data_IF_581950273734
#
_entry.id   IF_581950273734
#
_cell.length_a   1.000
_cell.length_b   1.000
_cell.length_c   1.000
_cell.angle_alpha   90.00
_cell.angle_beta   90.00
_cell.angle_gamma   90.00
#
_symmetry.space_group_name_H-M   'P 1'
#
loop_
_entity.id
_entity.type
_entity.pdbx_description
1 polymer ?
#
# COMPACT_ATOMS: atom_id res chain seq x y z
N UNK A 1 -40.38 12.73 42.02
CA UNK A 1 -40.80 14.38 41.85
C UNK A 1 -40.09 14.05 40.68
N UNK A 2 -41.30 14.35 39.36
CA UNK A 2 -42.34 15.02 38.81
C UNK A 2 -41.32 16.30 38.04
N UNK A 3 -41.39 16.14 36.83
CA UNK A 3 -42.56 16.58 36.08
C UNK A 3 -42.44 16.11 34.31
N UNK A 4 -43.28 15.75 33.75
CA UNK A 4 -43.78 16.01 31.95
C UNK A 4 -43.88 17.36 32.19
N UNK A 5 -43.06 17.88 30.34
CA UNK A 5 -44.38 18.53 29.47
C UNK A 5 -43.60 18.05 28.47
N UNK A 6 -44.87 17.58 27.73
CA UNK A 6 -44.47 17.91 25.87
C UNK A 6 -45.40 19.22 25.31
N UNK A 7 -44.37 19.63 24.36
CA UNK A 7 -45.29 20.50 23.16
C UNK A 7 -45.44 20.14 22.03
N UNK A 8 -46.54 19.99 21.87
CA UNK A 8 -47.52 19.79 20.72
C UNK A 8 -47.39 21.34 19.71
N UNK A 9 -46.58 21.09 18.68
CA UNK A 9 -46.85 22.10 17.55
C UNK A 9 -47.53 21.47 16.03
N UNK A 10 -48.46 22.06 15.90
CA UNK A 10 -49.81 22.41 14.71
C UNK A 10 -49.28 22.47 13.49
N UNK A 11 -50.24 21.43 12.99
CA UNK A 11 -50.50 21.56 11.81
C UNK A 11 -51.28 22.41 11.23
N UNK A 12 -50.83 23.65 9.78
CA UNK A 12 -51.49 24.71 9.54
C UNK A 12 -51.32 24.10 8.15
N UNK A 13 -52.69 23.81 7.89
CA UNK A 13 -52.69 23.37 6.42
C UNK A 13 -53.37 24.81 5.90
N UNK A 14 -52.09 25.28 4.30
CA UNK A 14 -52.04 25.89 3.47
C UNK A 14 -52.88 25.83 2.01
N UNK A 15 -53.72 25.11 1.61
CA UNK A 15 -54.00 25.06 0.15
C UNK A 15 -54.11 25.91 -0.71
N UNK A 16 -53.07 25.84 -2.53
CA UNK A 16 -52.90 26.91 -2.91
C UNK A 16 -52.05 26.44 -4.82
N UNK A 17 -52.98 26.17 -5.47
CA UNK A 17 -52.71 26.50 -6.22
C UNK A 17 -51.41 26.15 -7.01
N UNK A 18 -52.24 24.85 -7.98
CA UNK A 18 -50.88 24.15 -9.17
C UNK A 18 -51.04 24.95 -9.66
N UNK A 19 -49.92 25.47 -10.24
CA UNK A 19 -49.61 26.40 -11.94
C UNK A 19 -48.28 25.02 -12.13
N UNK A 20 -48.29 24.38 -13.29
CA UNK A 20 -48.01 23.23 -14.04
C UNK A 20 -47.02 24.18 -14.94
N UNK A 21 -45.30 24.03 -14.32
CA UNK A 21 -44.55 24.34 -15.12
C UNK A 21 -43.71 23.06 -15.64
N UNK A 22 -44.08 22.18 -16.61
CA UNK A 22 -43.53 21.77 -17.38
C UNK A 22 -41.85 22.10 -17.78
N UNK A 23 -41.10 21.52 -16.33
CA UNK A 23 -39.59 21.37 -16.53
C UNK A 23 -39.17 20.57 -16.96
N UNK A 24 -38.73 20.66 -18.78
CA UNK A 24 -37.85 19.55 -19.40
C UNK A 24 -37.05 19.60 -18.41
N UNK A 25 -36.47 18.84 -17.72
CA UNK A 25 -35.19 18.09 -17.47
C UNK A 25 -34.25 17.79 -19.02
N UNK A 26 -33.81 18.97 -19.20
CA UNK A 26 -32.50 18.21 -19.99
C UNK A 26 -31.54 17.79 -18.85
N UNK A 27 -31.53 16.45 -19.13
CA UNK A 27 -30.11 15.90 -18.49
C UNK A 27 -29.04 16.44 -19.24
N UNK A 28 -28.56 17.71 -18.81
CA UNK A 28 -27.33 17.47 -19.49
C UNK A 28 -26.13 16.09 -19.02
N UNK A 29 -25.97 15.17 -20.13
CA UNK A 29 -24.98 14.21 -19.76
C UNK A 29 -23.81 15.61 -19.49
N UNK A 30 -23.26 15.44 -18.55
CA UNK A 30 -21.39 15.71 -18.44
C UNK A 30 -21.15 15.02 -19.76
N UNK A 31 -20.47 15.53 -20.85
CA UNK A 31 -19.40 15.04 -21.23
C UNK A 31 -18.35 14.76 -20.92
N UNK A 32 -18.05 13.62 -20.88
CA UNK A 32 -16.53 12.92 -19.85
C UNK A 32 -16.07 13.68 -21.04
N UNK A 33 -15.18 14.77 -20.34
CA UNK A 33 -13.96 15.36 -21.42
C UNK A 33 -13.06 13.83 -21.42
N UNK A 34 -12.70 13.53 -22.71
CA UNK A 34 -11.73 11.97 -23.08
C UNK A 34 -10.65 12.61 -22.15
N UNK A 35 -10.56 11.62 -20.72
CA UNK A 35 -9.73 11.33 -19.85
C UNK A 35 -8.19 12.00 -21.34
N UNK A 36 -7.26 13.19 -20.65
CA UNK A 36 -5.83 13.42 -21.65
C UNK A 36 -5.15 11.95 -21.88
N UNK A 37 -5.33 11.45 -22.78
CA UNK A 37 -4.42 10.19 -23.57
C UNK A 37 -3.03 11.07 -23.78
N UNK A 38 -2.66 11.12 -22.58
CA UNK A 38 -0.92 10.74 -22.27
C UNK A 38 -0.73 9.78 -22.62
N UNK A 39 -0.11 9.44 -23.81
CA UNK A 39 0.68 9.00 -24.31
C UNK A 39 2.26 9.06 -24.26
N UNK A 40 2.45 8.75 -22.59
CA UNK A 40 3.45 9.19 -22.35
C UNK A 40 4.58 8.41 -23.07
N UNK A 41 5.54 9.02 -23.81
CA UNK A 41 6.86 8.67 -24.81
C UNK A 41 7.35 7.99 -23.64
N UNK A 42 7.75 6.46 -24.44
CA UNK A 42 9.02 5.88 -23.11
C UNK A 42 9.52 6.59 -22.93
N UNK A 43 9.68 7.40 -21.96
CA UNK A 43 10.20 8.14 -20.63
C UNK A 43 11.30 7.28 -19.83
N UNK A 44 12.49 7.71 -20.58
CA UNK A 44 12.98 8.83 -19.83
C UNK A 44 14.40 8.66 -19.06
N UNK A 45 15.36 8.70 -19.59
CA UNK A 45 16.62 8.63 -18.57
C UNK A 45 16.44 9.74 -17.81
N UNK A 46 15.76 9.75 -16.42
CA UNK A 46 16.33 10.27 -15.49
C UNK A 46 17.47 11.17 -15.57
N UNK A 47 17.08 12.73 -15.22
CA UNK A 47 18.18 13.73 -15.68
C UNK A 47 19.49 13.15 -14.33
N UNK A 48 20.56 13.42 -14.84
CA UNK A 48 21.41 13.59 -13.72
C UNK A 48 21.50 14.15 -12.58
N UNK A 49 20.57 15.55 -12.00
CA UNK A 49 20.01 15.61 -11.07
C UNK A 49 19.74 14.32 -10.05
N UNK A 50 18.81 13.83 -10.25
CA UNK A 50 17.97 12.40 -9.83
C UNK A 50 19.15 11.38 -9.29
N UNK A 51 19.99 11.85 -9.76
CA UNK A 51 21.26 10.61 -9.47
C UNK A 51 22.48 11.38 -8.04
N UNK A 52 22.22 12.56 -8.36
CA UNK A 52 23.10 13.17 -7.41
C UNK A 52 22.16 13.59 -6.05
N UNK A 53 22.65 12.73 -4.75
CA UNK A 53 22.02 13.06 -3.41
C UNK A 53 22.27 14.19 -2.91
N UNK A 54 22.87 15.63 -3.55
CA UNK A 54 23.30 16.35 -2.90
C UNK A 54 21.86 17.52 -3.45
N UNK A 55 21.74 17.25 -4.45
CA UNK A 55 19.91 17.61 -4.99
C UNK A 55 18.79 17.51 -4.14
N UNK A 56 18.86 16.57 -3.50
CA UNK A 56 17.78 16.12 -2.22
C UNK A 56 17.74 17.12 -1.11
N UNK A 57 17.58 18.09 -1.01
CA UNK A 57 18.00 18.98 -0.29
C UNK A 57 17.20 19.61 1.25
N UNK A 58 16.02 18.65 1.29
CA UNK A 58 15.14 18.51 2.48
C UNK A 58 15.64 17.22 3.38
N UNK A 59 14.81 17.19 4.00
CA UNK A 59 14.76 15.97 5.07
C UNK A 59 13.58 15.17 4.81
N UNK A 60 12.59 15.72 3.74
CA UNK A 60 11.29 14.50 3.27
C UNK A 60 12.12 14.22 2.16
N UNK A 61 13.14 14.82 1.25
CA UNK A 61 13.87 14.51 -0.25
C UNK A 61 14.51 13.48 0.12
N UNK A 62 15.49 13.33 1.23
CA UNK A 62 16.55 12.64 1.41
C UNK A 62 16.12 11.23 1.24
N UNK A 63 14.73 11.14 2.10
CA UNK A 63 14.17 9.23 2.15
C UNK A 63 14.12 8.38 0.69
N UNK A 64 14.13 9.62 -0.28
CA UNK A 64 14.12 9.15 -1.41
C UNK A 64 15.28 8.50 -2.65
N UNK A 65 16.76 9.35 -1.90
CA UNK A 65 17.91 9.73 -2.32
C UNK A 65 18.48 7.90 -3.06
N UNK A 66 18.94 8.23 -4.03
CA UNK A 66 19.03 8.65 -5.21
C UNK A 66 17.86 7.85 -6.07
N UNK A 67 17.36 8.71 -6.86
CA UNK A 67 16.20 7.62 -7.96
C UNK A 67 16.89 6.91 -9.18
N UNK A 68 16.57 5.95 -9.44
CA UNK A 68 17.11 4.97 -10.81
C UNK A 68 15.90 4.77 -11.59
N UNK A 69 15.89 5.10 -12.74
CA UNK A 69 14.53 4.99 -13.61
C UNK A 69 14.99 2.82 -14.25
N UNK A 70 13.95 2.65 -14.01
CA UNK A 70 14.06 1.26 -14.44
C UNK A 70 13.00 0.79 -16.10
N UNK A 71 12.66 -0.37 -16.39
CA UNK A 71 11.67 -0.39 -17.28
C UNK A 71 10.33 0.59 -17.42
N UNK A 72 9.52 1.40 -19.06
CA UNK A 72 8.86 2.29 -18.51
C UNK A 72 9.46 3.34 -17.91
N UNK A 73 7.58 3.58 -17.05
CA UNK A 73 7.87 4.57 -15.53
C UNK A 73 8.06 4.13 -14.24
N UNK A 74 9.01 2.54 -14.26
CA UNK A 74 9.09 2.13 -13.07
C UNK A 74 10.35 3.05 -12.29
N UNK A 75 10.24 3.62 -11.42
CA UNK A 75 11.36 4.46 -10.01
C UNK A 75 11.70 3.26 -8.98
N UNK A 76 13.24 3.32 -8.39
CA UNK A 76 13.71 2.73 -7.59
C UNK A 76 14.06 3.64 -7.04
N UNK A 77 14.58 3.51 -5.75
CA UNK A 77 15.19 4.51 -4.44
C UNK A 77 16.57 3.72 -4.78
N UNK A 78 17.51 3.89 -4.56
CA UNK A 78 18.68 3.46 -4.94
C UNK A 78 19.25 2.83 -3.30
N UNK A 79 19.09 3.72 -2.20
CA UNK A 79 19.56 3.22 -0.68
C UNK A 79 18.67 2.18 0.08
N UNK A 80 16.86 2.55 -0.46
CA UNK A 80 15.93 1.66 0.22
C UNK A 80 15.61 0.72 -0.35
N UNK A 81 15.30 0.43 -2.21
CA UNK A 81 14.70 -0.19 -2.68
C UNK A 81 15.63 -1.34 -3.35
N UNK A 82 17.00 -0.88 -3.27
CA UNK A 82 17.88 -1.72 -4.00
C UNK A 82 18.99 -2.07 -2.83
N UNK A 83 18.53 -2.28 -1.58
CA UNK A 83 19.48 -2.10 -0.58
C UNK A 83 19.67 -3.85 -0.61
N UNK A 84 20.82 -4.44 -0.18
CA UNK A 84 21.50 -5.86 0.29
C UNK A 84 21.30 -5.80 1.78
N UNK A 85 21.20 -5.18 2.27
CA UNK A 85 21.27 -5.03 4.36
C UNK A 85 20.14 -4.87 4.86
N UNK A 86 19.88 -5.81 5.66
CA UNK A 86 18.48 -5.78 6.16
C UNK A 86 18.93 -5.51 7.94
N UNK A 87 20.23 -5.52 8.57
CA UNK A 87 20.32 -5.14 9.57
C UNK A 87 20.07 -3.76 10.39
N UNK A 88 19.88 -4.37 12.07
CA UNK A 88 20.40 -2.95 12.46
C UNK A 88 21.15 -3.14 13.62
N UNK A 89 21.03 -2.27 14.29
CA UNK A 89 22.32 -2.24 15.44
C UNK A 89 22.13 -3.00 16.56
N UNK A 90 23.25 -3.69 16.92
CA UNK A 90 22.79 -4.37 18.10
C UNK A 90 21.51 -3.08 19.64
N UNK A 91 21.97 -1.91 19.49
CA UNK A 91 20.50 -1.69 20.79
C UNK A 91 19.07 -1.23 19.89
N UNK A 92 19.38 -1.75 18.52
CA UNK A 92 17.70 -2.11 17.62
C UNK A 92 17.53 -3.02 17.89
N UNK A 93 18.12 -4.42 18.28
CA UNK A 93 17.88 -5.66 18.14
C UNK A 93 17.15 -5.88 19.69
N UNK A 94 17.88 -4.82 20.75
CA UNK A 94 18.03 -5.39 22.55
C UNK A 94 16.04 -4.78 22.51
N UNK A 95 15.92 -3.42 21.73
CA UNK A 95 14.86 -2.72 21.75
C UNK A 95 13.51 -3.76 21.57
N UNK A 96 13.62 -4.02 20.39
CA UNK A 96 12.57 -4.95 19.57
C UNK A 96 12.62 -6.44 20.60
N UNK A 97 13.98 -7.23 21.27
CA UNK A 97 13.33 -7.98 22.35
C UNK A 97 12.92 -7.50 23.63
N UNK A 98 13.02 -6.57 24.06
CA UNK A 98 12.35 -5.68 25.06
C UNK A 98 10.68 -5.87 24.58
N UNK A 99 10.72 -4.94 23.27
CA UNK A 99 9.09 -4.97 23.11
C UNK A 99 8.28 -6.21 23.01
N UNK A 100 8.93 -7.05 22.52
CA UNK A 100 8.26 -8.59 22.45
C UNK A 100 8.16 -9.09 23.69
N UNK A 101 8.93 -8.98 24.55
CA UNK A 101 9.22 -9.70 26.01
C UNK A 101 7.91 -8.58 27.03
N UNK A 102 7.78 -7.68 27.24
CA UNK A 102 6.69 -6.48 27.22
C UNK A 102 5.62 -7.24 26.80
N UNK A 103 5.01 -7.54 25.50
CA UNK A 103 3.68 -7.93 24.63
C UNK A 103 3.46 -9.57 25.69
N UNK A 104 4.37 -10.15 25.48
CA UNK A 104 4.41 -11.75 25.79
C UNK A 104 4.21 -11.47 27.20
N UNK A 105 4.56 -11.08 28.01
CA UNK A 105 4.23 -10.81 29.45
C UNK A 105 2.75 -10.44 29.70
N UNK A 106 1.69 -10.43 28.57
CA UNK A 106 0.54 -9.68 28.42
C UNK A 106 -0.26 -10.72 28.23
N UNK A 107 0.35 -11.89 27.92
CA UNK A 107 -0.48 -12.75 26.81
C UNK A 107 -0.62 -12.56 25.28
N UNK A 108 0.21 -11.38 24.80
CA UNK A 108 -0.05 -10.83 23.68
C UNK A 108 1.44 -11.30 22.70
N UNK A 109 0.62 -12.23 21.57
CA UNK A 109 1.45 -12.32 20.71
C UNK A 109 1.58 -11.23 19.37
N UNK A 110 3.35 -11.04 18.85
CA UNK A 110 3.55 -9.89 17.91
C UNK A 110 3.95 -10.45 16.46
N UNK A 111 3.14 -10.19 15.45
CA UNK A 111 3.26 -10.68 14.33
C UNK A 111 4.18 -9.41 13.34
N UNK A 112 5.13 -10.19 12.91
CA UNK A 112 5.81 -9.13 12.48
C UNK A 112 6.24 -9.66 10.58
N UNK A 113 5.33 -8.52 9.99
CA UNK A 113 5.26 -8.67 8.68
C UNK A 113 6.11 -7.95 7.87
N UNK A 114 7.24 -8.59 7.73
CA UNK A 114 8.72 -7.49 7.06
C UNK A 114 8.22 -8.09 5.63
N UNK A 115 8.16 -6.87 5.03
CA UNK A 115 7.81 -6.81 3.72
C UNK A 115 9.48 -6.79 2.88
N UNK A 116 9.64 -7.44 1.78
CA UNK A 116 10.50 -7.58 0.66
C UNK A 116 10.78 -6.32 0.25
N UNK A 117 11.62 -6.00 0.16
CA UNK A 117 11.62 -4.46 -0.98
C UNK A 117 11.62 -4.78 -2.30
N UNK A 118 11.06 -3.26 -3.21
CA UNK A 118 11.10 -3.54 -4.19
C UNK A 118 11.86 -3.65 -5.15
N UNK A 119 13.42 -3.68 -4.80
CA UNK A 119 14.21 -5.13 -6.04
C UNK A 119 14.26 -5.93 -5.94
N UNK A 120 13.53 -6.32 -4.57
CA UNK A 120 13.68 -7.86 -4.40
C UNK A 120 12.44 -8.42 -5.18
N UNK A 121 11.47 -8.07 -5.02
CA UNK A 121 10.05 -8.42 -5.71
C UNK A 121 9.77 -7.90 -6.99
N UNK A 122 10.17 -6.60 -7.65
CA UNK A 122 10.12 -6.27 -8.77
C UNK A 122 11.78 -6.31 -9.90
N UNK A 123 12.60 -7.65 -9.18
CA UNK A 123 13.69 -7.24 -10.07
C UNK A 123 13.89 -7.61 -11.50
N UNK A 124 12.89 -8.02 -11.95
CA UNK A 124 12.54 -8.25 -13.37
C UNK A 124 12.20 -7.03 -14.01
N UNK A 125 11.49 -5.59 -13.54
CA UNK A 125 11.64 -4.29 -13.92
C UNK A 125 12.80 -3.47 -14.32
N UNK A 126 14.33 -3.88 -13.09
CA UNK A 126 14.79 -3.53 -13.25
C UNK A 126 16.02 -3.37 -14.55
N UNK A 127 16.57 -2.45 -15.50
CA UNK A 127 17.29 -1.98 -16.24
C UNK A 127 18.47 -2.84 -16.45
N UNK A 128 19.13 -3.62 -17.74
CA UNK A 128 20.09 -4.08 -17.35
C UNK A 128 21.14 -3.75 -16.75
N UNK A 129 21.77 -2.51 -16.59
CA UNK A 129 22.49 -1.86 -15.69
C UNK A 129 22.15 -2.25 -14.38
N UNK A 130 20.88 -1.44 -13.84
CA UNK A 130 20.46 -1.77 -12.44
C UNK A 130 20.87 -2.97 -12.20
N UNK A 131 20.10 -4.09 -12.78
CA UNK A 131 19.81 -5.15 -12.60
C UNK A 131 21.40 -6.07 -12.54
N UNK A 132 22.59 -5.66 -12.95
CA UNK A 132 24.03 -6.19 -13.03
C UNK A 132 24.63 -5.52 -11.73
N UNK A 133 24.29 -4.22 -10.91
CA UNK A 133 24.67 -3.55 -9.82
C UNK A 133 23.96 -4.10 -8.64
N UNK A 134 22.78 -4.63 -8.71
CA UNK A 134 22.21 -5.05 -7.58
C UNK A 134 21.74 -6.90 -7.46
N UNK A 135 22.70 -7.26 -6.61
CA UNK A 135 23.35 -8.34 -6.26
C UNK A 135 22.43 -8.60 -5.30
N UNK A 136 21.19 -9.04 -6.40
CA UNK A 136 20.07 -9.65 -5.50
C UNK A 136 19.82 -11.32 -4.77
N UNK A 137 20.69 -12.04 -4.93
CA UNK A 137 20.75 -13.00 -3.98
C UNK A 137 21.71 -12.96 -2.34
N UNK A 138 22.54 -11.95 -2.37
CA UNK A 138 23.05 -11.17 -1.03
C UNK A 138 21.68 -10.54 -0.81
N UNK A 139 21.00 -9.84 -1.34
CA UNK A 139 19.57 -9.53 -0.66
C UNK A 139 19.25 -9.82 -0.28
N UNK A 140 18.48 -11.17 -0.94
CA UNK A 140 17.39 -12.33 -0.79
C UNK A 140 17.84 -13.31 0.51
N UNK A 141 19.43 -13.59 0.75
CA UNK A 141 19.66 -14.18 1.39
C UNK A 141 19.79 -13.51 2.81
N UNK A 142 20.32 -12.21 2.98
CA UNK A 142 20.22 -11.04 3.98
C UNK A 142 18.75 -10.97 4.66
N UNK A 143 17.62 -10.79 3.75
CA UNK A 143 16.18 -10.21 3.82
C UNK A 143 15.93 -11.61 4.59
N UNK A 144 16.05 -13.41 4.32
CA UNK A 144 15.89 -14.02 4.82
C UNK A 144 16.48 -14.49 6.58
N UNK A 145 18.02 -14.09 6.63
CA UNK A 145 18.37 -14.11 7.58
C UNK A 145 17.93 -13.09 8.51
N UNK A 146 16.93 -11.65 8.65
CA UNK A 146 16.43 -11.07 8.92
C UNK A 146 15.50 -11.52 9.77
N UNK A 147 14.00 -12.28 8.41
CA UNK A 147 13.13 -12.97 8.85
C UNK A 147 13.54 -14.00 9.84
N UNK A 148 14.70 -14.82 9.87
CA UNK A 148 15.29 -15.78 10.83
C UNK A 148 15.48 -14.96 12.02
N UNK A 149 16.36 -14.11 12.39
CA UNK A 149 16.45 -13.08 14.15
C UNK A 149 15.27 -12.89 14.38
N UNK A 150 14.08 -11.99 13.66
CA UNK A 150 12.54 -11.50 14.07
C UNK A 150 12.17 -13.35 14.73
N UNK A 151 12.16 -14.63 14.39
CA UNK A 151 11.60 -15.74 15.08
C UNK A 151 12.65 -16.16 15.66
N UNK A 152 13.53 -15.98 16.07
CA UNK A 152 15.05 -16.50 16.82
C UNK A 152 13.76 -15.27 18.12
N UNK A 153 14.13 -14.13 18.01
CA UNK A 153 13.32 -13.45 18.84
C UNK A 153 12.33 -13.89 19.64
N UNK A 154 11.63 -14.64 19.33
CA UNK A 154 10.10 -15.08 19.73
C UNK A 154 8.58 -14.73 18.94
N UNK A 155 9.46 -13.57 17.98
CA UNK A 155 8.15 -13.23 17.08
C UNK A 155 7.40 -14.00 16.00
N UNK A 156 6.34 -13.82 15.97
CA UNK A 156 5.70 -14.66 15.02
C UNK A 156 5.54 -14.28 13.59
N UNK A 157 6.69 -14.68 12.76
CA UNK A 157 7.41 -14.32 11.32
C UNK A 157 6.83 -15.45 10.14
N UNK A 158 5.40 -14.34 9.16
CA UNK A 158 5.10 -14.86 8.18
C UNK A 158 6.51 -15.09 7.04
N UNK A 159 6.80 -15.92 6.48
CA UNK A 159 7.72 -16.18 5.62
C UNK A 159 7.04 -15.48 3.72
N UNK A 160 7.47 -14.49 3.59
CA UNK A 160 7.40 -13.30 2.65
C UNK A 160 8.28 -13.85 1.09
N UNK A 161 9.37 -14.45 1.57
CA UNK A 161 10.55 -14.26 0.83
C UNK A 161 9.68 -15.31 -0.86
N UNK A 162 8.72 -15.73 -1.01
CA UNK A 162 8.22 -16.41 -1.80
C UNK A 162 7.60 -15.75 -3.07
N UNK A 163 7.24 -14.36 -2.43
CA UNK A 163 6.90 -12.91 -3.64
C UNK A 163 7.99 -12.25 -3.97
N UNK A 164 9.33 -12.63 -3.66
CA UNK A 164 10.27 -12.21 -4.37
C UNK A 164 10.73 -13.86 -5.98
N UNK A 165 10.06 -14.68 -5.98
CA UNK A 165 10.43 -14.98 -6.57
C UNK A 165 9.23 -15.47 -7.67
N UNK A 166 8.25 -14.80 -7.58
CA UNK A 166 6.71 -14.68 -8.34
C UNK A 166 6.87 -13.53 -9.51
N UNK A 167 7.29 -14.88 -11.03
CA UNK A 167 6.94 -14.08 -12.03
C UNK A 167 5.30 -13.78 -11.87
N UNK A 168 4.85 -12.56 -11.94
CA UNK A 168 3.77 -12.38 -11.75
C UNK A 168 3.00 -12.73 -13.35
N UNK A 169 2.09 -13.59 -13.56
CA UNK A 169 1.45 -14.34 -14.85
C UNK A 169 0.73 -13.44 -15.50
N UNK A 170 0.62 -12.46 -15.42
CA UNK A 170 0.22 -11.33 -16.14
C UNK A 170 0.94 -9.64 -15.56
N UNK A 171 1.57 -9.49 -16.87
CA UNK A 171 2.11 -8.03 -16.37
C UNK A 171 1.36 -7.04 -16.95
N UNK A 172 0.11 -7.23 -16.59
CA UNK A 172 -0.69 -6.13 -16.33
C UNK A 172 -0.78 -4.91 -15.54
N UNK A 173 -0.64 -3.61 -15.67
CA UNK A 173 -0.52 -2.92 -14.91
C UNK A 173 -1.08 -2.93 -13.14
N UNK A 174 -2.67 -3.58 -13.67
CA UNK A 174 -3.11 -4.09 -12.08
C UNK A 174 -2.59 -4.95 -11.32
N UNK A 175 -1.77 -5.98 -11.76
CA UNK A 175 -1.20 -6.69 -11.00
C UNK A 175 -0.01 -6.39 -10.64
N UNK A 176 0.83 -5.47 -10.98
CA UNK A 176 1.71 -4.82 -9.91
C UNK A 176 1.97 -4.78 -8.83
N UNK A 177 2.95 -5.27 -7.77
CA UNK A 177 2.95 -5.56 -6.01
C UNK A 177 3.18 -4.27 -5.87
N UNK A 178 4.18 -3.35 -6.25
CA UNK A 178 4.08 -2.30 -5.59
C UNK A 178 3.95 -0.91 -7.13
N UNK A 179 3.36 -0.56 -6.42
CA UNK A 179 3.03 1.28 -7.23
C UNK A 179 4.25 1.27 -8.43
N UNK A 180 4.49 1.73 -9.40
CA UNK A 180 5.77 2.19 -10.55
C UNK A 180 6.25 3.14 -9.89
N UNK A 181 5.47 4.51 -9.66
CA UNK A 181 6.45 5.43 -9.50
C UNK A 181 5.99 6.25 -7.50
N UNK A 182 5.55 5.11 -6.74
CA UNK A 182 5.50 5.03 -5.27
C UNK A 182 6.19 4.19 -4.64
N UNK A 183 6.01 4.24 -3.54
CA UNK A 183 7.31 2.99 -2.73
C UNK A 183 5.75 2.19 -1.79
N UNK A 184 4.84 2.66 -1.92
CA UNK A 184 3.71 1.61 -1.40
C UNK A 184 3.50 0.16 -2.45
N UNK A 185 2.96 -1.08 -1.21
CA UNK A 185 2.31 -2.01 -2.53
C UNK A 185 0.84 -1.04 -2.87
N UNK A 186 0.49 -2.04 -3.90
CA UNK A 186 -0.94 -1.84 -4.50
C UNK A 186 -1.64 -2.48 -3.70
N UNK A 187 -2.88 -2.57 -4.35
CA UNK A 187 -4.38 -3.72 -3.33
C UNK A 187 -3.60 -5.06 -3.88
N UNK A 188 -3.17 -5.28 -4.72
CA UNK A 188 -2.28 -6.91 -5.34
C UNK A 188 -1.98 -7.26 -4.22
N UNK A 189 -0.92 -6.43 -4.12
CA UNK A 189 0.78 -6.77 -3.41
C UNK A 189 -0.34 -6.91 -1.67
N UNK A 190 -1.07 -5.71 -1.64
CA UNK A 190 -1.22 -5.97 0.15
C UNK A 190 -1.94 -7.18 -0.15
N UNK A 191 -3.26 -7.97 -0.89
CA UNK A 191 -4.14 -9.11 -0.76
C UNK A 191 -2.77 -10.14 -0.70
N UNK A 192 -1.62 -10.54 -2.03
CA UNK A 192 -0.69 -11.48 -1.64
C UNK A 192 -0.07 -11.40 -0.34
N UNK A 193 -0.03 -10.65 0.18
CA UNK A 193 0.85 -10.62 1.47
C UNK A 193 -0.08 -11.17 2.13
N UNK A 194 -1.33 -10.64 2.47
CA UNK A 194 -2.43 -10.95 3.90
C UNK A 194 -2.72 -12.60 3.39
N UNK A 195 -2.75 -12.97 1.83
CA UNK A 195 -2.80 -14.69 1.83
C UNK A 195 -1.62 -15.25 3.07
N UNK A 196 -0.33 -14.78 2.95
CA UNK A 196 0.56 -15.39 3.54
C UNK A 196 0.46 -15.23 5.30
N UNK A 197 -0.09 -13.95 5.28
CA UNK A 197 0.01 -13.78 6.64
C UNK A 197 -0.94 -14.40 7.32
N UNK A 198 -2.26 -14.18 6.48
CA UNK A 198 -3.55 -15.35 7.28
C UNK A 198 -3.26 -16.74 6.97
N UNK A 199 -2.78 -17.37 6.67
CA UNK A 199 -1.98 -18.79 6.67
C UNK A 199 -1.48 -18.71 7.69
N UNK A 200 -0.45 -18.19 8.21
CA UNK A 200 0.95 -17.99 8.83
C UNK A 200 -0.11 -17.56 10.45
N UNK A 201 -1.21 -16.70 10.30
CA UNK A 201 -1.86 -16.62 11.97
C UNK A 201 -3.14 -17.57 12.45
N UNK A 202 -3.98 -18.13 10.98
CA UNK A 202 -4.41 -19.20 11.59
C UNK A 202 -3.99 -20.60 12.07
N UNK A 203 -2.56 -20.71 11.67
CA UNK A 203 -1.59 -21.38 11.92
C UNK A 203 -1.47 -21.58 13.47
N UNK A 204 -1.66 -20.63 14.16
CA UNK A 204 -1.46 -20.18 15.47
C UNK A 204 -2.22 -21.48 16.66
N UNK A 205 -1.66 -21.70 18.01
CA UNK A 205 -2.58 -22.09 18.67
C UNK A 205 -3.81 -21.37 19.09
N UNK A 206 -3.12 -20.45 19.39
CA UNK A 206 -4.19 -18.98 19.75
C UNK A 206 -5.66 -18.72 19.28
N UNK A 207 -5.16 -18.82 17.87
CA UNK A 207 -5.76 -18.41 16.88
C UNK A 207 -7.05 -19.30 17.13
N UNK A 208 -7.13 -20.42 17.25
CA UNK A 208 -8.22 -21.23 16.87
C UNK A 208 -9.49 -20.90 18.18
N UNK A 209 -9.07 -20.47 19.55
CA UNK A 209 -9.80 -19.98 20.37
C UNK A 209 -10.24 -18.35 20.14
N UNK A 210 -10.09 -17.97 18.97
CA UNK A 210 -10.46 -16.53 18.66
C UNK A 210 -11.69 -16.92 17.60
N UNK A 211 -12.26 -15.93 18.38
CA UNK A 211 -14.12 -15.88 17.43
C UNK A 211 -13.82 -15.20 16.16
N UNK A 212 -14.61 -16.55 15.33
CA UNK A 212 -13.91 -16.05 13.69
C UNK A 212 -15.15 -15.43 12.97
N UNK A 213 -15.00 -14.11 12.80
CA UNK A 213 -16.23 -13.59 11.49
C UNK A 213 -15.73 -13.48 10.27
N UNK A 214 -16.84 -13.71 9.76
CA UNK A 214 -16.82 -13.76 7.69
C UNK A 214 -16.82 -12.32 7.40
N UNK A 215 -15.67 -11.82 6.51
CA UNK A 215 -15.54 -10.35 5.57
C UNK A 215 -15.71 -11.09 4.39
N UNK A 216 -16.19 -10.05 3.79
CA UNK A 216 -16.44 -10.30 2.25
C UNK A 216 -15.95 -8.43 1.43
N UNK A 217 -14.97 -9.11 0.50
CA UNK A 217 -13.88 -8.00 -0.10
C UNK A 217 -14.95 -8.06 -1.28
N UNK A 218 -14.71 -6.94 -2.00
CA UNK A 218 -15.81 -6.57 -3.05
C UNK A 218 -14.73 -4.99 -3.71
N UNK A 219 -14.58 -5.41 -4.93
CA UNK A 219 -14.35 -4.31 -5.57
C UNK A 219 -14.64 -2.79 -5.44
N UNK A 220 -14.59 -1.98 -5.05
CA UNK A 220 -15.53 -0.89 -4.64
C UNK A 220 -14.84 0.71 -5.96
N UNK A 221 -14.28 0.34 -6.92
CA UNK A 221 -14.07 1.44 -7.55
C UNK A 221 -12.54 1.05 -8.40
N UNK A 222 -12.02 2.89 -8.82
CA UNK A 222 -10.62 2.36 -9.14
C UNK A 222 -10.29 3.92 -8.78
N UNK A 223 -8.84 3.65 -8.09
CA UNK A 223 -7.65 4.82 -7.52
C UNK A 223 -6.88 4.98 -8.54
N UNK A 224 -6.51 6.26 -8.64
CA UNK A 224 -5.33 7.07 -9.50
C UNK A 224 -4.21 7.18 -8.36
N UNK A 225 -2.85 7.42 -8.88
CA UNK A 225 -2.16 7.50 -7.90
C UNK A 225 -0.61 7.96 -8.84
N UNK A 226 -0.26 9.38 -8.65
CA UNK A 226 0.73 9.19 -9.46
C UNK A 226 2.18 8.91 -8.78
N UNK A 227 2.54 8.97 -7.14
CA UNK A 227 3.25 8.24 -6.83
C UNK A 227 4.28 9.21 -6.06
N UNK A 228 4.74 9.21 -5.33
CA UNK A 228 5.94 10.25 -4.42
C UNK A 228 6.77 10.02 -5.33
N UNK A 229 7.44 9.17 -5.79
CA UNK A 229 8.51 8.92 -6.67
C UNK A 229 8.89 9.40 -7.68
N UNK A 230 7.29 9.34 -8.69
CA UNK A 230 7.21 9.97 -9.91
C UNK A 230 7.39 11.56 -9.80
N UNK A 231 6.42 12.50 -8.21
CA UNK A 231 6.20 13.38 -7.92
C UNK A 231 8.06 14.00 -7.64
N UNK A 232 8.94 13.28 -7.01
CA UNK A 232 10.32 13.86 -6.52
C UNK A 232 11.05 14.10 -8.00
N UNK A 233 10.89 12.73 -8.88
CA UNK A 233 11.21 13.21 -10.07
C UNK A 233 11.33 14.13 -11.08
N UNK A 234 9.72 14.61 -10.96
CA UNK A 234 9.00 15.70 -11.74
C UNK A 234 9.75 17.16 -10.96
N UNK A 235 10.03 16.81 -9.81
CA UNK A 235 10.67 17.95 -8.70
C UNK A 235 11.94 18.68 -9.41
N UNK A 236 12.87 17.36 -9.53
CA UNK A 236 14.34 17.16 -9.75
C UNK A 236 14.47 17.32 -11.27
N UNK A 237 13.85 17.20 -12.39
CA UNK A 237 13.69 16.78 -13.58
C UNK A 237 12.82 17.00 -14.46
N UNK A 238 11.96 17.92 -13.83
CA UNK A 238 10.47 18.06 -14.55
C UNK A 238 10.07 17.29 -15.66
N UNK A 239 10.38 16.34 -15.31
CA UNK A 239 9.50 14.95 -15.77
C UNK A 239 8.02 15.30 -15.26
N UNK A 240 7.54 14.85 -15.98
CA UNK A 240 5.91 14.00 -15.79
C UNK A 240 5.49 12.68 -16.45
N UNK A 241 4.77 12.03 -15.04
CA UNK A 241 4.35 10.74 -15.54
C UNK A 241 3.05 10.82 -15.49
N UNK A 242 2.48 9.67 -16.32
CA UNK A 242 1.15 8.91 -16.43
C UNK A 242 0.11 9.25 -14.63
N UNK A 243 -0.94 9.34 -14.95
CA UNK A 243 -1.37 8.43 -13.22
C UNK A 243 -1.28 6.98 -13.68
N UNK A 244 -1.31 6.03 -12.66
CA UNK A 244 -1.32 4.76 -12.27
C UNK A 244 -3.03 4.15 -12.08
N UNK A 245 -3.88 3.41 -12.72
CA UNK A 245 -4.78 3.43 -12.27
C UNK A 245 -4.84 1.66 -11.30
N UNK A 246 -5.64 1.64 -10.44
CA UNK A 246 -5.60 0.08 -9.85
C UNK A 246 -6.86 -0.06 -9.26
N UNK A 247 -7.18 -0.94 -9.59
CA UNK A 247 -8.32 -1.41 -8.62
C UNK A 247 -8.44 -1.33 -7.12
N UNK A 248 -9.77 -0.68 -6.98
CA UNK A 248 -10.02 -0.09 -5.17
C UNK A 248 -10.58 -1.14 -5.19
N UNK A 249 -10.27 -1.78 -3.34
CA UNK A 249 -11.49 -2.74 -2.88
C UNK A 249 -11.93 -2.12 -1.58
N UNK A 250 -13.35 -2.37 -0.81
CA UNK A 250 -13.84 -2.35 0.10
C UNK A 250 -13.69 -3.62 0.83
N UNK A 251 -13.71 -4.18 2.35
CA UNK A 251 -13.63 -5.20 2.85
C UNK A 251 -15.00 -4.67 4.38
N UNK A 252 -15.80 -5.85 4.09
CA UNK A 252 -16.74 -5.13 5.03
C UNK A 252 -17.59 -6.78 5.92
N UNK A 253 -17.53 -6.50 7.31
CA UNK A 253 -18.39 -7.91 8.05
C UNK A 253 -19.11 -8.62 7.34
N UNK A 254 -19.70 -9.59 6.65
CA UNK A 254 -20.96 -10.20 6.78
C UNK A 254 -21.63 -10.57 8.09
N UNK A 255 -22.84 -10.13 8.05
CA UNK A 255 -23.85 -9.93 8.78
C UNK A 255 -24.30 -9.10 9.92
N UNK A 256 -25.28 -8.94 10.20
CA UNK A 256 -25.67 -7.57 11.18
C UNK A 256 -24.07 -7.49 12.65
N UNK A 257 -23.48 -6.49 12.55
CA UNK A 257 -22.76 -6.74 13.39
C UNK A 257 -23.40 -6.87 15.39
N UNK A 258 -22.38 -7.58 15.66
CA UNK A 258 -23.35 -8.05 17.33
C UNK A 258 -23.26 -7.00 18.30
N UNK A 259 -23.98 -6.82 18.89
CA UNK A 259 -23.93 -5.71 19.60
C UNK A 259 -22.86 -6.03 20.74
N UNK A 260 -21.85 -4.75 20.71
CA UNK A 260 -20.47 -4.86 21.13
C UNK A 260 -19.12 -5.11 20.78
N UNK A 261 -19.48 -5.34 19.53
CA UNK A 261 -18.32 -5.12 18.19
C UNK A 261 -17.51 -3.20 18.51
N UNK A 262 -16.65 -3.48 19.29
CA UNK A 262 -15.84 -2.23 19.51
C UNK A 262 -14.90 -2.24 18.39
N UNK A 263 -14.99 -1.54 17.42
CA UNK A 263 -13.97 -1.32 16.39
C UNK A 263 -14.83 0.06 15.87
#
# INVERSE_FOLDING_TARGET
MTFMHPHMIKLLSLSGLTLGILAASHSVRADQAPAPSFTAEPCCNLCPAAHDAKNYTTRYQQNFTTLVQAQGDWLFRTQEDLRTEFDTTPAGYKRMQQLHDAFKSKGVELVVVYQPTRGLVNRNKLNPAEKARFDFDKALGNYKSMLGRFAKMGYVVPDLSPLTNEQLPDELPAHDFYFRGDQHWTPYGAQRTAKIVGAKVRAMPEFAGIPQREFETKKSGRMGKTGTLHNMAGQLCGTSYAIQYMDQFSTEPKGEAADGDLF
#
